data_IF_757664112100
#
_entry.id   IF_757664112100
#
_cell.length_a   1.000
_cell.length_b   1.000
_cell.length_c   1.000
_cell.angle_alpha   90.00
_cell.angle_beta   90.00
_cell.angle_gamma   90.00
#
_symmetry.space_group_name_H-M   'P 1'
#
loop_
_entity.id
_entity.type
_entity.pdbx_description
1 polymer ?
#
# COMPACT_ATOMS: atom_id res chain seq x y z
N UNK A 1 19.27 -14.08 -14.61
CA UNK A 1 17.93 -13.27 -14.28
C UNK A 1 18.40 -11.83 -14.30
N UNK A 2 17.47 -11.00 -15.07
CA UNK A 2 17.87 -9.62 -15.08
C UNK A 2 17.59 -8.94 -13.41
N UNK A 3 18.09 -7.76 -13.71
CA UNK A 3 17.79 -6.29 -12.46
C UNK A 3 16.48 -6.42 -12.38
N UNK A 4 15.78 -6.16 -13.23
CA UNK A 4 14.28 -6.19 -13.58
C UNK A 4 13.13 -7.36 -12.63
N UNK A 5 13.65 -8.75 -13.01
CA UNK A 5 13.22 -9.69 -12.53
C UNK A 5 13.62 -10.20 -11.24
N UNK A 6 14.81 -9.77 -10.90
CA UNK A 6 14.86 -9.18 -9.28
C UNK A 6 14.15 -8.23 -8.49
N UNK A 7 13.90 -7.54 -8.93
CA UNK A 7 12.89 -6.16 -8.68
C UNK A 7 11.56 -6.65 -8.18
N UNK A 8 11.17 -7.29 -9.25
CA UNK A 8 9.30 -7.78 -9.68
C UNK A 8 9.37 -9.35 -8.38
N UNK A 9 10.61 -10.24 -8.30
CA UNK A 9 10.31 -11.11 -7.07
C UNK A 9 10.86 -10.53 -5.38
N UNK A 10 11.70 -9.18 -5.65
CA UNK A 10 11.49 -8.52 -3.95
C UNK A 10 10.34 -7.45 -3.99
N UNK A 11 9.72 -7.18 -4.83
CA UNK A 11 8.35 -6.40 -4.33
C UNK A 11 7.17 -7.92 -4.40
N UNK A 12 6.92 -8.83 -4.55
CA UNK A 12 6.03 -9.56 -3.97
C UNK A 12 6.59 -10.31 -2.54
N UNK A 13 8.06 -10.46 -2.66
CA UNK A 13 8.32 -10.32 -0.83
C UNK A 13 7.46 -9.77 0.33
N UNK A 14 8.31 -8.59 -0.49
CA UNK A 14 7.88 -6.98 0.46
C UNK A 14 6.53 -6.79 0.52
N UNK A 15 5.52 -7.64 -0.61
CA UNK A 15 4.02 -7.63 -0.58
C UNK A 15 3.69 -8.29 0.67
N UNK A 16 4.34 -8.90 1.26
CA UNK A 16 4.15 -9.78 2.67
C UNK A 16 4.06 -9.29 3.83
N UNK A 17 2.75 -9.75 4.66
CA UNK A 17 2.61 -8.82 6.22
C UNK A 17 3.50 -8.89 6.36
N UNK A 18 3.62 -7.44 7.66
CA UNK A 18 4.86 -7.76 8.50
C UNK A 18 5.09 -6.63 9.32
N UNK A 19 4.70 -6.89 10.83
CA UNK A 19 4.66 -6.38 12.20
C UNK A 19 5.59 -4.72 11.66
N UNK A 20 6.39 -4.65 11.29
CA UNK A 20 7.20 -3.97 11.53
C UNK A 20 7.98 -3.53 9.55
N UNK A 21 7.92 -1.73 9.82
CA UNK A 21 8.14 -1.09 8.40
C UNK A 21 9.54 -1.93 7.77
N UNK A 22 9.56 -2.55 6.53
CA UNK A 22 10.81 -2.80 6.00
C UNK A 22 10.96 -2.60 4.71
N UNK A 23 12.16 -2.37 4.23
CA UNK A 23 12.75 -1.95 3.22
C UNK A 23 13.78 -2.59 2.51
N UNK A 24 13.82 -3.17 1.16
CA UNK A 24 15.21 -3.97 0.42
C UNK A 24 15.56 -3.37 -0.79
N UNK A 25 16.63 -3.58 -0.95
CA UNK A 25 17.58 -2.91 -2.01
C UNK A 25 18.78 -4.49 -2.44
N UNK A 26 18.61 -4.72 -3.71
CA UNK A 26 19.29 -5.00 -4.46
C UNK A 26 20.63 -4.67 -5.07
N UNK A 27 21.61 -4.99 -4.47
CA UNK A 27 23.01 -4.26 -5.29
C UNK A 27 23.46 -5.70 -5.97
N UNK A 28 22.99 -6.63 -6.23
CA UNK A 28 23.70 -7.75 -7.07
C UNK A 28 24.63 -8.82 -6.19
N UNK A 29 25.30 -8.17 -5.92
CA UNK A 29 25.96 -9.80 -4.42
C UNK A 29 25.99 -9.70 -3.94
N UNK A 30 24.69 -8.63 -3.00
CA UNK A 30 24.02 -8.45 -1.97
C UNK A 30 23.05 -8.17 -2.01
N UNK A 31 21.92 -8.45 -1.00
CA UNK A 31 20.53 -7.65 -0.56
C UNK A 31 21.21 -7.08 0.78
N UNK A 32 20.52 -5.08 0.69
CA UNK A 32 20.67 -5.00 1.63
C UNK A 32 18.66 -4.49 2.17
N UNK A 33 18.35 -5.30 3.64
CA UNK A 33 17.26 -5.01 4.43
C UNK A 33 17.37 -3.57 5.18
N UNK A 34 16.58 -3.10 5.30
CA UNK A 34 16.45 -2.09 6.57
C UNK A 34 15.41 -1.57 7.18
N UNK A 35 15.13 -0.94 8.09
CA UNK A 35 13.81 -0.64 8.94
C UNK A 35 14.20 0.77 9.54
N UNK A 36 12.89 1.51 10.49
CA UNK A 36 12.88 2.20 11.28
C UNK A 36 12.81 2.11 12.26
N UNK A 37 12.66 0.63 13.05
CA UNK A 37 12.24 0.25 13.69
C UNK A 37 13.42 0.04 14.73
N UNK A 38 13.36 0.51 16.16
CA UNK A 38 14.47 0.70 16.99
C UNK A 38 15.04 -1.02 17.38
N UNK A 39 13.60 -1.76 17.37
CA UNK A 39 13.85 -3.03 18.03
C UNK A 39 14.45 -4.27 16.51
N UNK A 40 14.40 -3.73 15.56
CA UNK A 40 14.52 -4.61 14.73
C UNK A 40 15.60 -5.97 14.60
N UNK A 41 16.73 -5.30 14.96
CA UNK A 41 17.89 -6.45 15.14
C UNK A 41 17.53 -7.41 16.52
N UNK A 42 16.36 -7.21 17.32
CA UNK A 42 16.29 -8.12 18.40
C UNK A 42 15.28 -8.97 17.71
N UNK A 43 14.37 -8.55 17.00
CA UNK A 43 13.05 -8.83 16.30
C UNK A 43 13.78 -10.24 14.71
N UNK A 44 15.03 -9.92 14.26
CA UNK A 44 15.38 -10.65 13.36
C UNK A 44 16.04 -11.60 14.40
N UNK A 45 16.65 -11.44 15.69
CA UNK A 45 17.68 -12.29 15.94
C UNK A 45 16.48 -13.54 16.55
N UNK A 46 15.54 -12.77 17.05
CA UNK A 46 14.04 -13.91 17.61
C UNK A 46 13.81 -14.95 16.00
N UNK A 47 13.59 -13.95 15.15
CA UNK A 47 13.38 -14.96 13.67
C UNK A 47 14.27 -16.06 13.53
N UNK A 48 15.32 -15.67 13.49
CA UNK A 48 16.18 -16.46 12.92
C UNK A 48 17.02 -17.26 13.92
N UNK A 49 16.57 -17.60 15.39
CA UNK A 49 16.62 -18.24 16.05
C UNK A 49 15.08 -19.57 16.39
N UNK A 50 14.66 -18.84 15.37
CA UNK A 50 12.94 -19.72 15.28
C UNK A 50 13.24 -20.81 14.78
N UNK A 51 13.45 -20.43 13.20
CA UNK A 51 13.91 -20.63 11.92
C UNK A 51 14.90 -21.68 12.23
N UNK A 52 15.99 -21.26 12.54
CA UNK A 52 17.07 -22.15 12.41
C UNK A 52 17.83 -21.99 14.19
N UNK A 53 16.89 -23.28 14.95
CA UNK A 53 17.10 -23.38 16.34
C UNK A 53 18.77 -23.50 16.49
N UNK A 54 19.62 -24.54 15.94
CA UNK A 54 21.18 -24.32 16.05
C UNK A 54 21.66 -23.10 15.52
N UNK A 55 21.45 -22.40 15.34
CA UNK A 55 22.44 -21.33 14.32
C UNK A 55 23.74 -20.73 14.73
N UNK A 56 24.79 -20.85 14.46
CA UNK A 56 25.82 -20.37 14.72
C UNK A 56 26.42 -18.60 14.54
N UNK A 57 25.70 -18.09 15.73
CA UNK A 57 25.97 -16.20 15.27
C UNK A 57 27.35 -16.01 16.27
N UNK A 58 28.60 -15.12 15.49
CA UNK A 58 29.10 -14.62 16.01
C UNK A 58 28.99 -13.02 15.99
N UNK A 59 28.99 -12.42 16.93
CA UNK A 59 29.25 -11.12 17.66
C UNK A 59 30.74 -10.93 17.35
N UNK A 60 30.69 -9.32 17.13
CA UNK A 60 31.78 -8.70 17.27
C UNK A 60 31.64 -7.06 16.93
N UNK A 61 31.19 -6.12 18.41
CA UNK A 61 31.05 -4.79 18.61
C UNK A 61 29.03 -4.90 17.90
N UNK A 62 29.38 -3.69 17.15
CA UNK A 62 28.13 -3.75 16.86
C UNK A 62 27.33 -4.93 15.76
N UNK A 63 28.23 -5.54 15.49
CA UNK A 63 28.03 -6.61 13.60
C UNK A 63 27.43 -8.05 14.56
N UNK A 64 26.49 -8.58 14.24
CA UNK A 64 26.02 -10.26 14.02
C UNK A 64 26.52 -10.42 13.12
N UNK A 65 27.14 -11.71 12.60
CA UNK A 65 27.27 -12.27 11.81
C UNK A 65 26.70 -14.08 11.96
N UNK A 66 25.53 -14.07 11.14
CA UNK A 66 25.15 -14.94 11.02
C UNK A 66 24.95 -16.03 9.48
N UNK A 67 24.95 -17.04 9.79
CA UNK A 67 25.57 -18.32 8.61
C UNK A 67 24.61 -19.24 8.64
N UNK A 68 23.51 -19.06 8.26
CA UNK A 68 22.46 -20.20 7.69
C UNK A 68 22.36 -21.46 7.30
N UNK A 69 23.28 -20.98 6.27
CA UNK A 69 23.65 -22.24 5.44
C UNK A 69 25.19 -21.72 4.59
N UNK A 70 25.89 -22.82 3.92
CA UNK A 70 26.76 -23.63 3.10
C UNK A 70 26.42 -21.60 1.96
N UNK A 71 27.42 -20.79 1.76
CA UNK A 71 27.29 -20.32 0.79
C UNK A 71 26.73 -18.87 0.80
N UNK A 72 25.85 -19.07 2.37
CA UNK A 72 24.91 -17.48 2.81
C UNK A 72 25.85 -16.75 4.02
N UNK A 73 25.75 -15.79 4.20
CA UNK A 73 25.83 -14.64 5.33
C UNK A 73 25.01 -13.36 5.35
N UNK A 74 24.56 -13.58 6.62
CA UNK A 74 24.02 -12.76 7.35
C UNK A 74 24.10 -11.59 7.98
N UNK A 75 24.43 -10.22 8.26
CA UNK A 75 25.28 -9.55 8.88
C UNK A 75 24.05 -8.23 8.98
N UNK A 76 23.98 -8.48 10.79
CA UNK A 76 22.95 -7.47 11.04
C UNK A 76 24.02 -6.32 12.25
N UNK A 77 23.54 -5.19 11.47
CA UNK A 77 24.62 -4.22 12.38
C UNK A 77 23.17 -3.21 13.75
N UNK A 78 23.98 -2.89 14.72
CA UNK A 78 23.08 -2.69 15.23
C UNK A 78 22.74 -1.14 15.43
N UNK A 79 23.82 -0.41 15.02
CA UNK A 79 24.08 0.66 15.17
C UNK A 79 23.10 1.29 14.10
N UNK A 80 23.51 1.00 12.86
CA UNK A 80 22.77 1.13 11.24
C UNK A 80 21.34 0.94 11.14
N UNK A 81 20.93 -0.63 11.90
CA UNK A 81 19.92 -1.06 11.87
C UNK A 81 19.62 -2.00 10.27
N UNK A 82 20.77 -1.87 9.57
CA UNK A 82 20.58 -2.70 7.90
C UNK A 82 21.13 -4.17 8.12
N UNK A 83 20.49 -5.02 7.71
CA UNK A 83 20.96 -6.25 7.74
C UNK A 83 21.22 -6.28 6.04
N UNK A 84 22.42 -7.03 6.12
CA UNK A 84 23.05 -7.45 4.58
C UNK A 84 23.11 -9.16 4.45
N UNK A 85 23.16 -9.32 3.19
CA UNK A 85 22.50 -10.83 3.18
C UNK A 85 23.47 -10.80 1.64
N UNK A 86 25.21 -11.72 1.96
CA UNK A 86 25.52 -11.83 0.92
C UNK A 86 25.97 -13.10 0.96
N UNK A 87 26.64 -13.26 -0.37
CA UNK A 87 27.55 -14.68 -0.55
C UNK A 87 26.62 -15.29 -1.76
N UNK A 88 27.53 -16.61 -1.98
CA UNK A 88 27.41 -17.20 -3.78
C UNK A 88 25.93 -17.45 -3.43
N UNK A 89 25.61 -17.95 -3.07
CA UNK A 89 24.10 -18.67 -2.91
C UNK A 89 22.91 -17.56 -2.06
N UNK A 90 23.34 -15.99 -2.00
CA UNK A 90 22.42 -15.03 -1.68
C UNK A 90 21.03 -14.68 -1.51
N UNK A 91 20.91 -15.39 -3.25
CA UNK A 91 19.63 -14.61 -3.87
C UNK A 91 18.64 -15.93 -3.70
N UNK A 92 19.17 -17.21 -4.03
CA UNK A 92 17.87 -18.33 -4.62
C UNK A 92 17.82 -18.09 -2.58
N UNK A 93 18.51 -18.40 -2.12
CA UNK A 93 18.65 -18.66 -0.43
C UNK A 93 17.38 -17.62 -0.32
N UNK A 94 17.24 -16.12 -0.18
CA UNK A 94 16.62 -15.19 0.03
C UNK A 94 15.06 -15.50 -0.71
N UNK A 95 15.53 -15.56 -2.04
CA UNK A 95 13.91 -16.07 -3.20
C UNK A 95 13.01 -16.94 -1.87
N UNK A 96 13.70 -17.90 -1.64
CA UNK A 96 13.27 -19.30 -0.98
C UNK A 96 12.93 -19.46 0.43
N UNK A 97 13.22 -18.44 1.07
CA UNK A 97 13.52 -18.56 2.75
C UNK A 97 13.01 -17.11 2.98
N UNK A 98 12.67 -15.56 2.61
CA UNK A 98 12.98 -14.56 3.47
C UNK A 98 11.64 -13.86 3.84
N UNK A 99 10.29 -15.16 3.30
CA UNK A 99 9.12 -14.76 2.96
C UNK A 99 8.52 -15.29 4.00
N UNK A 100 9.07 -16.86 4.39
CA UNK A 100 8.59 -17.40 5.51
C UNK A 100 9.10 -16.69 6.79
N UNK A 101 10.34 -16.23 6.85
CA UNK A 101 10.97 -15.20 7.97
C UNK A 101 9.86 -14.32 8.17
N UNK A 102 9.67 -13.49 7.10
CA UNK A 102 8.76 -12.50 7.78
C UNK A 102 7.10 -13.02 8.33
N UNK A 103 6.93 -14.67 7.85
CA UNK A 103 5.58 -14.97 8.43
C UNK A 103 5.56 -15.29 9.55
N UNK A 104 7.02 -15.67 10.30
CA UNK A 104 7.41 -16.33 11.23
C UNK A 104 7.55 -14.98 12.68
N UNK A 105 7.93 -13.64 12.11
CA UNK A 105 8.00 -12.90 12.51
C UNK A 105 6.63 -11.65 12.87
N UNK A 106 5.55 -12.98 12.20
CA UNK A 106 3.80 -12.44 12.54
C UNK A 106 3.58 -13.19 13.16
N UNK A 107 3.94 -14.55 13.90
CA UNK A 107 3.54 -15.66 14.40
C UNK A 107 3.04 -14.69 15.62
N UNK A 108 3.70 -14.40 16.72
CA UNK A 108 3.45 -13.11 17.80
C UNK A 108 2.42 -12.02 17.36
N UNK A 109 2.38 -12.01 16.11
CA UNK A 109 1.18 -10.64 16.26
C UNK A 109 0.17 -10.72 15.64
N UNK A 110 -0.46 -11.70 16.37
CA UNK A 110 -1.77 -12.09 16.26
C UNK A 110 -2.76 -11.06 17.17
N UNK A 111 -2.27 -10.46 18.09
CA UNK A 111 -2.77 -9.45 18.39
C UNK A 111 -2.33 -7.76 18.60
N UNK A 112 -2.80 -7.73 16.93
CA UNK A 112 -2.47 -6.37 16.90
C UNK A 112 -3.22 -5.46 17.53
N UNK A 113 -3.15 -4.44 18.78
CA UNK A 113 -4.02 -4.31 19.45
C UNK A 113 -4.60 -2.82 18.62
N UNK A 114 -6.06 -3.19 18.39
CA UNK A 114 -7.41 -1.71 18.22
C UNK A 114 -7.09 -0.85 19.06
N UNK A 115 -6.22 -0.70 20.25
CA UNK A 115 -5.53 0.93 20.72
C UNK A 115 -4.94 1.41 19.85
N UNK A 116 -5.88 2.91 19.43
CA UNK A 116 -4.52 3.56 18.83
C UNK A 116 -3.34 3.60 19.63
N UNK A 117 -2.21 2.95 19.30
CA UNK A 117 -0.91 3.02 20.34
C UNK A 117 0.18 2.62 19.04
N UNK A 118 0.28 2.70 18.04
CA UNK A 118 1.63 3.47 17.20
C UNK A 118 1.46 2.76 15.87
N UNK A 119 0.84 3.76 15.31
CA UNK A 119 0.69 3.98 13.49
C UNK A 119 2.14 4.39 13.51
N UNK A 120 2.89 3.36 12.66
CA UNK A 120 4.08 3.60 12.48
C UNK A 120 4.56 4.56 11.49
N UNK A 121 5.21 5.81 12.43
CA UNK A 121 5.44 7.38 11.53
C UNK A 121 6.49 6.99 10.52
N UNK A 122 5.32 6.42 9.40
CA UNK A 122 5.99 6.22 8.30
C UNK A 122 6.00 7.70 7.48
N UNK A 123 7.03 7.77 6.66
CA UNK A 123 7.10 8.72 5.99
C UNK A 123 5.89 8.66 5.24
N UNK A 124 5.31 8.28 4.84
CA UNK A 124 4.28 8.13 3.52
C UNK A 124 2.62 8.72 4.29
N UNK A 125 2.62 8.14 5.77
CA UNK A 125 1.49 8.28 6.51
C UNK A 125 1.75 10.40 7.05
N UNK A 126 3.12 10.50 7.28
CA UNK A 126 2.97 12.13 7.28
C UNK A 126 2.86 12.95 6.16
N UNK A 127 3.33 12.10 5.02
CA UNK A 127 3.03 12.79 3.03
C UNK A 127 1.99 13.13 3.00
N UNK A 128 1.31 11.88 3.11
CA UNK A 128 0.01 11.68 2.72
C UNK A 128 -1.34 12.99 4.24
N UNK A 129 -1.04 12.97 5.33
CA UNK A 129 -1.00 14.12 6.22
C UNK A 129 -2.73 13.46 6.83
N UNK A 130 -2.44 12.20 7.03
CA UNK A 130 -3.29 11.64 7.69
C UNK A 130 -3.67 11.59 9.17
N UNK A 131 -2.52 12.43 10.24
CA UNK A 131 -2.24 12.51 11.19
C UNK A 131 -2.92 14.49 11.72
N UNK A 132 -2.77 14.99 10.96
CA UNK A 132 -3.27 15.93 11.17
C UNK A 132 -4.79 16.55 11.21
N UNK A 133 -5.33 15.60 11.05
CA UNK A 133 -7.15 15.66 11.62
C UNK A 133 -7.61 14.27 12.09
N UNK A 134 -7.34 14.81 13.85
CA UNK A 134 -7.77 13.08 13.94
C UNK A 134 -9.63 12.88 14.10
N UNK A 135 -10.11 13.49 12.55
CA UNK A 135 -11.19 13.31 12.43
C UNK A 135 -11.41 11.69 12.27
N UNK A 136 -12.64 11.00 12.57
CA UNK A 136 -13.00 9.69 12.82
C UNK A 136 -13.54 9.41 10.79
N UNK A 137 -13.46 8.22 10.03
CA UNK A 137 -14.21 8.78 9.41
C UNK A 137 -15.45 8.39 9.14
N UNK A 138 -16.36 8.24 10.50
CA UNK A 138 -17.21 7.90 11.03
C UNK A 138 -17.51 9.31 10.75
N UNK A 139 -17.37 10.47 11.63
CA UNK A 139 -17.14 12.06 11.77
C UNK A 139 -17.75 12.55 10.49
N UNK A 140 -16.84 12.47 9.24
CA UNK A 140 -16.78 12.45 8.22
C UNK A 140 -18.20 12.40 7.10
N UNK A 141 -18.51 10.65 7.65
CA UNK A 141 -19.71 10.39 7.20
C UNK A 141 -20.99 11.06 7.86
N UNK A 142 -21.24 10.91 9.17
CA UNK A 142 -22.05 12.19 9.53
C UNK A 142 -22.53 12.89 9.49
N UNK A 143 -21.45 13.63 8.34
CA UNK A 143 -21.52 15.47 7.94
C UNK A 143 -22.87 15.15 6.67
N UNK A 144 -22.91 13.79 5.79
CA UNK A 144 -23.52 13.69 4.83
C UNK A 144 -25.16 13.14 5.11
N UNK A 145 -25.83 14.46 4.50
CA UNK A 145 -27.38 14.46 4.43
C UNK A 145 -27.98 12.69 4.07
N UNK A 146 -28.83 12.63 5.07
CA UNK A 146 -29.68 11.37 4.21
C UNK A 146 -29.93 11.78 3.11
N UNK A 147 -29.52 10.50 2.05
CA UNK A 147 -29.78 10.62 0.90
C UNK A 147 -29.37 11.20 0.21
N UNK A 148 -28.12 11.79 0.51
CA UNK A 148 -27.08 12.50 0.25
C UNK A 148 -26.96 14.17 -0.01
N UNK A 149 -25.79 14.90 -0.24
CA UNK A 149 -25.85 16.56 -0.06
C UNK A 149 -25.31 16.91 -0.87
N UNK A 150 -25.12 17.98 -1.03
CA UNK A 150 -23.83 19.07 -2.08
C UNK A 150 -22.88 19.53 -1.10
N UNK A 151 -21.32 18.58 -1.10
CA UNK A 151 -20.37 19.03 -0.43
C UNK A 151 -19.27 20.16 -0.89
N UNK A 152 -18.61 20.80 -0.40
CA UNK A 152 -17.61 21.23 -0.86
C UNK A 152 -16.54 20.29 -1.12
N UNK A 153 -15.56 20.94 -2.07
CA UNK A 153 -13.94 20.17 -2.41
C UNK A 153 -12.99 19.75 -1.31
N UNK A 154 -12.93 20.82 -0.49
CA UNK A 154 -11.88 20.18 0.72
C UNK A 154 -12.81 18.94 1.07
N UNK A 155 -14.08 18.74 1.83
CA UNK A 155 -14.41 17.45 2.37
C UNK A 155 -14.63 16.62 1.54
N UNK A 156 -14.79 16.48 0.24
CA UNK A 156 -14.56 15.16 -0.80
C UNK A 156 -13.46 14.50 -0.56
N UNK A 157 -12.27 15.07 -1.19
CA UNK A 157 -11.31 14.77 -1.10
C UNK A 157 -10.67 14.31 0.42
N UNK A 158 -11.00 14.89 1.85
CA UNK A 158 -10.66 14.49 3.14
C UNK A 158 -11.58 12.69 3.35
N UNK A 159 -12.44 12.93 3.05
CA UNK A 159 -13.55 12.08 3.35
C UNK A 159 -13.05 10.58 2.09
N UNK A 160 -12.91 10.60 0.68
CA UNK A 160 -12.46 9.95 -0.37
C UNK A 160 -11.40 9.38 0.77
N UNK A 161 -9.98 10.08 0.98
CA UNK A 161 -8.61 9.81 1.22
C UNK A 161 -8.87 8.86 2.73
N UNK A 162 -9.71 9.36 3.59
CA UNK A 162 -9.74 8.20 4.39
C UNK A 162 -10.66 7.16 5.01
N UNK A 163 -11.81 7.30 3.56
CA UNK A 163 -11.96 5.73 3.57
C UNK A 163 -11.70 4.86 2.56
N UNK A 164 -10.49 4.95 1.85
CA UNK A 164 -9.63 4.31 0.83
C UNK A 164 -9.04 3.67 2.24
N UNK A 165 -8.03 4.85 3.16
CA UNK A 165 -7.29 4.62 4.26
C UNK A 165 -7.94 3.38 5.01
N UNK A 166 -8.90 3.38 5.34
CA UNK A 166 -10.06 2.72 6.15
C UNK A 166 -9.81 0.80 5.59
N UNK A 167 -10.42 1.02 4.09
CA UNK A 167 -11.11 0.07 3.43
C UNK A 167 -9.59 -0.81 3.07
N UNK A 168 -8.52 -0.23 3.12
CA UNK A 168 -7.23 -0.55 2.66
C UNK A 168 -6.37 -1.49 3.78
N UNK A 169 -6.97 -0.95 5.02
CA UNK A 169 -6.58 -1.24 6.42
C UNK A 169 -7.12 -2.07 7.06
N UNK A 170 -8.31 -2.08 6.62
CA UNK A 170 -9.34 -4.08 7.09
C UNK A 170 -9.18 -4.91 6.09
N UNK A 171 -8.58 -4.59 4.82
CA UNK A 171 -8.19 -5.67 3.86
C UNK A 171 -9.41 -5.78 2.81
N UNK A 172 -9.99 -4.79 2.90
CA UNK A 172 -11.21 -5.10 1.77
C UNK A 172 -10.72 -5.11 -0.02
N UNK A 173 -11.92 -5.35 -0.35
CA UNK A 173 -11.99 -5.31 -2.03
C UNK A 173 -12.00 -4.19 -2.79
N UNK A 174 -11.70 -2.98 -2.79
CA UNK A 174 -12.17 -1.52 -2.87
C UNK A 174 -11.94 -1.43 -4.61
N UNK A 175 -12.87 -0.60 -5.35
CA UNK A 175 -12.77 -0.50 -6.17
C UNK A 175 -12.77 0.79 -6.74
N UNK A 176 -12.01 1.50 -7.54
CA UNK A 176 -12.32 3.36 -8.12
C UNK A 176 -12.83 2.74 -9.25
N UNK A 177 -13.93 3.72 -9.33
CA UNK A 177 -14.28 4.06 -10.62
C UNK A 177 -14.31 5.22 -11.10
N UNK A 178 -13.98 5.78 -11.87
CA UNK A 178 -13.73 7.53 -12.43
C UNK A 178 -13.69 7.56 -13.93
N UNK A 179 -14.21 8.15 -14.38
CA UNK A 179 -14.00 8.58 -15.65
C UNK A 179 -12.69 9.68 -15.77
N UNK A 180 -12.39 10.28 -15.17
CA UNK A 180 -11.26 10.97 -15.12
C UNK A 180 -10.38 11.03 -14.09
N UNK A 181 -9.19 10.64 -14.14
CA UNK A 181 -8.08 10.48 -13.29
C UNK A 181 -6.71 11.39 -13.52
N UNK A 182 -6.16 12.55 -12.66
CA UNK A 182 -4.57 12.76 -13.00
C UNK A 182 -4.01 12.36 -12.13
N UNK A 183 -2.36 12.45 -12.17
CA UNK A 183 -1.19 11.84 -11.91
C UNK A 183 -0.94 12.41 -10.32
N UNK A 184 -1.56 13.24 -9.23
CA UNK A 184 -1.87 13.13 -8.26
C UNK A 184 -2.61 12.21 -7.42
N UNK A 185 -3.95 12.65 -7.80
CA UNK A 185 -4.81 11.22 -6.88
C UNK A 185 -4.40 10.03 -7.43
N UNK A 186 -4.18 9.82 -8.44
CA UNK A 186 -3.22 8.56 -8.49
C UNK A 186 -2.36 8.47 -7.87
N UNK A 187 -1.54 8.91 -7.75
CA UNK A 187 -0.09 9.55 -6.67
C UNK A 187 -0.43 8.71 -5.25
N UNK A 188 -1.62 9.60 -5.03
CA UNK A 188 -2.03 9.69 -3.33
C UNK A 188 -2.87 7.81 -3.33
N UNK A 189 -3.48 7.35 -4.14
CA UNK A 189 -4.17 6.33 -3.92
C UNK A 189 -2.89 5.06 -3.75
N UNK A 190 -1.63 5.10 -4.44
CA UNK A 190 -0.66 4.34 -5.15
C UNK A 190 0.23 4.60 -3.67
N UNK A 191 0.00 5.38 -3.10
CA UNK A 191 0.48 5.94 -1.50
C UNK A 191 -0.24 5.36 -0.26
N UNK A 192 -1.57 5.23 -0.46
CA UNK A 192 -2.67 4.76 0.76
C UNK A 192 -2.09 2.91 0.31
N UNK A 193 -1.53 2.88 -0.71
CA UNK A 193 -1.93 1.10 -0.89
C UNK A 193 -0.53 0.53 -0.35
N UNK A 194 0.62 1.76 -0.58
CA UNK A 194 1.63 1.01 0.34
C UNK A 194 1.80 1.37 2.04
N UNK A 195 0.86 2.25 1.91
CA UNK A 195 1.07 2.25 3.91
C UNK A 195 0.22 1.36 4.39
N UNK A 196 -0.82 0.50 3.67
CA UNK A 196 -1.48 -0.74 4.54
C UNK A 196 -1.10 -1.73 3.37
N UNK A 197 0.05 -2.03 3.19
CA UNK A 197 0.74 -3.29 2.62
C UNK A 197 0.45 -4.25 3.92
N UNK A 198 0.13 -5.25 3.58
CA UNK A 198 -0.08 -6.46 4.54
C UNK A 198 -1.16 -6.58 5.44
N UNK A 199 -2.12 -6.04 5.02
CA UNK A 199 -3.79 -6.00 5.12
C UNK A 199 -4.78 -7.17 4.26
N UNK A 200 -3.81 -7.44 2.83
CA UNK A 200 -4.33 -8.21 1.86
C UNK A 200 -5.57 -7.32 1.04
N UNK A 201 -6.20 -6.72 1.27
CA UNK A 201 -6.69 -5.78 0.26
C UNK A 201 -6.38 -5.93 -1.13
N UNK A 202 -7.25 -5.72 -2.04
CA UNK A 202 -7.43 -5.41 -3.61
C UNK A 202 -7.80 -4.02 -3.81
N UNK A 203 -7.41 -3.80 -4.81
CA UNK A 203 -7.69 -2.74 -5.71
C UNK A 203 -7.52 -2.88 -7.04
N UNK A 204 -8.88 -1.97 -7.78
CA UNK A 204 -9.18 -2.18 -9.41
C UNK A 204 -9.91 -0.53 -9.71
N UNK A 205 -9.17 -0.11 -10.16
CA UNK A 205 -9.08 1.22 -10.56
C UNK A 205 -9.53 1.12 -12.26
N UNK A 206 -11.02 1.10 -12.50
CA UNK A 206 -11.73 1.72 -13.59
C UNK A 206 -11.65 3.16 -14.29
N UNK A 207 -11.10 3.09 -15.51
CA UNK A 207 -11.09 4.41 -15.83
C UNK A 207 -10.79 4.48 -17.50
N UNK A 208 -11.80 5.69 -18.30
CA UNK A 208 -10.97 5.21 -19.43
C UNK A 208 -9.83 5.32 -19.78
N UNK A 209 -9.26 4.76 -21.15
CA UNK A 209 -8.09 5.16 -21.65
C UNK A 209 -7.54 5.49 -21.98
N UNK A 210 -8.51 6.79 -22.85
CA UNK A 210 -8.58 8.35 -23.25
C UNK A 210 -9.50 8.98 -22.20
N UNK A 211 -9.44 10.06 -21.75
CA UNK A 211 -10.06 10.74 -20.99
C UNK A 211 -11.35 12.08 -21.79
N UNK A 212 -11.70 12.75 -21.37
CA UNK A 212 -12.32 13.11 -22.12
C UNK A 212 -11.72 14.47 -22.82
N UNK A 213 -10.59 15.32 -22.07
CA UNK A 213 -10.13 16.21 -22.34
C UNK A 213 -8.77 15.82 -23.24
N UNK A 214 -8.80 14.22 -23.90
CA UNK A 214 -7.81 13.85 -24.63
C UNK A 214 -6.38 13.11 -24.17
N UNK A 215 -6.61 13.15 -22.59
CA UNK A 215 -5.45 12.81 -21.91
C UNK A 215 -5.32 11.17 -21.80
N UNK A 216 -4.31 10.55 -22.51
CA UNK A 216 -4.33 9.04 -22.11
C UNK A 216 -4.20 9.12 -20.64
N UNK A 217 -4.60 7.46 -20.16
CA UNK A 217 -3.95 7.18 -18.88
C UNK A 217 -2.70 6.05 -18.63
N UNK A 218 -2.11 5.73 -20.03
CA UNK A 218 -0.60 5.34 -20.11
C UNK A 218 0.31 6.66 -19.81
N UNK A 219 -0.32 8.22 -20.18
CA UNK A 219 0.73 9.81 -19.46
C UNK A 219 0.37 9.42 -18.39
N UNK A 220 -1.14 9.60 -17.59
CA UNK A 220 -0.81 9.94 -16.48
C UNK A 220 -0.16 8.75 -15.41
N UNK A 221 -0.41 7.25 -15.85
CA UNK A 221 0.91 6.56 -15.20
C UNK A 221 2.12 6.78 -15.18
N UNK A 222 2.38 7.32 -16.47
CA UNK A 222 4.19 7.63 -16.60
C UNK A 222 4.32 8.53 -15.72
N UNK A 223 3.85 9.69 -16.15
CA UNK A 223 3.92 10.82 -14.87
C UNK A 223 3.86 10.58 -13.46
N UNK A 224 2.91 10.08 -12.51
CA UNK A 224 2.87 9.29 -11.31
C UNK A 224 3.77 8.17 -11.10
N UNK A 225 4.53 7.33 -11.99
CA UNK A 225 5.92 6.84 -11.40
C UNK A 225 6.78 7.73 -12.09
N UNK A 226 7.11 8.55 -12.21
CA UNK A 226 8.00 9.81 -12.22
C UNK A 226 7.90 10.37 -11.12
N UNK A 227 6.62 11.18 -10.37
CA UNK A 227 6.45 11.91 -9.32
C UNK A 227 6.86 10.74 -8.45
N UNK A 228 6.30 9.54 -8.06
CA UNK A 228 6.50 9.13 -6.80
C UNK A 228 8.48 8.42 -6.99
N UNK A 229 9.12 8.51 -7.83
CA UNK A 229 10.62 8.82 -7.77
C UNK A 229 11.36 10.08 -7.41
N UNK A 230 10.66 11.10 -7.53
CA UNK A 230 11.38 11.88 -7.11
C UNK A 230 10.75 12.53 -6.17
N UNK A 231 9.55 12.01 -5.59
CA UNK A 231 9.50 12.95 -4.23
C UNK A 231 10.47 11.82 -3.27
N UNK A 232 10.53 13.31 -2.22
CA UNK A 232 12.03 12.69 -0.67
C UNK A 232 10.84 13.16 0.64
N UNK A 233 11.22 12.18 0.90
CA UNK A 233 11.27 12.30 2.55
C UNK A 233 11.55 13.18 3.18
N UNK A 234 11.69 13.56 4.37
CA UNK A 234 12.21 14.53 5.14
C UNK A 234 13.75 14.68 5.98
N UNK A 235 14.63 13.49 5.17
CA UNK A 235 15.94 13.32 5.05
C UNK A 235 16.29 13.38 3.72
N UNK A 236 15.83 14.06 3.08
CA UNK A 236 16.17 13.79 1.46
C UNK A 236 16.46 12.77 1.16
N UNK A 237 15.79 11.48 1.41
CA UNK A 237 15.79 10.38 1.07
C UNK A 237 14.61 10.30 0.07
N UNK A 238 14.85 8.94 -0.93
CA UNK A 238 13.30 8.81 -1.48
C UNK A 238 12.26 8.55 -0.44
N UNK A 239 10.65 8.96 -0.75
CA UNK A 239 9.93 8.76 -0.04
C UNK A 239 9.69 7.52 -0.34
N UNK A 240 9.83 6.84 -1.57
CA UNK A 240 9.38 5.42 -2.29
C UNK A 240 10.54 4.74 -2.76
N UNK A 241 10.83 3.66 -2.57
CA UNK A 241 12.02 2.45 -3.19
C UNK A 241 11.51 1.86 -4.64
N UNK A 242 12.15 1.36 -5.31
CA UNK A 242 12.20 1.12 -6.29
C UNK A 242 11.50 -0.06 -6.29
N UNK A 243 11.38 -0.99 -5.36
CA UNK A 243 10.86 -2.16 -4.72
C UNK A 243 9.64 -1.93 -4.47
N UNK A 244 8.69 -0.84 -3.46
CA UNK A 244 7.43 -0.60 -3.06
C UNK A 244 6.68 -0.08 -4.61
N UNK A 245 7.31 0.75 -5.41
CA UNK A 245 7.27 1.54 -6.45
C UNK A 245 6.61 -0.55 -7.56
N UNK A 246 7.46 -0.80 -7.41
CA UNK A 246 7.14 -2.42 -8.33
C UNK A 246 6.14 -3.10 -7.78
N UNK A 247 6.36 -2.77 -6.64
CA UNK A 247 4.26 -3.31 -5.71
C UNK A 247 3.71 -3.04 -6.39
N UNK A 248 3.05 -1.58 -5.99
CA UNK A 248 1.89 -1.44 -6.40
C UNK A 248 1.49 -1.43 -8.21
N UNK A 249 2.64 -1.60 -9.12
CA UNK A 249 2.62 -1.93 -10.25
C UNK A 249 2.02 -3.07 -10.57
N UNK A 250 2.17 -4.15 -9.45
CA UNK A 250 1.74 -5.34 -9.80
C UNK A 250 0.60 -5.44 -9.01
N UNK A 251 -0.08 -5.09 -7.62
CA UNK A 251 -0.89 -5.14 -7.30
C UNK A 251 -2.18 -4.20 -7.76
N UNK A 252 -1.75 -2.85 -8.33
CA UNK A 252 -3.23 -2.19 -9.01
C UNK A 252 -3.76 -2.81 -10.46
N UNK A 253 -4.91 -3.19 -10.33
CA UNK A 253 -5.55 -3.76 -11.02
C UNK A 253 -5.90 -2.51 -12.24
N UNK A 254 -5.66 -2.23 -13.41
CA UNK A 254 -6.03 -1.11 -13.88
C UNK A 254 -7.26 -1.63 -15.14
N UNK A 255 -8.68 -1.22 -15.23
CA UNK A 255 -9.45 -1.46 -16.34
C UNK A 255 -9.60 -0.92 -17.12
N UNK A 256 -10.49 -0.57 -18.38
CA UNK A 256 -10.10 0.55 -19.50
C UNK A 256 -11.90 0.38 -20.12
N UNK A 257 -12.50 0.76 -19.75
CA UNK A 257 -14.03 0.76 -20.03
C UNK A 257 -14.31 2.87 -20.44
N UNK A 258 -15.30 2.85 -21.43
CA UNK A 258 -16.44 3.89 -21.56
C UNK A 258 -17.15 4.33 -20.77
N UNK A 259 -17.32 5.35 -19.54
CA UNK A 259 -18.55 5.17 -18.74
C UNK A 259 -18.99 6.63 -18.20
N UNK A 260 -19.39 7.20 -17.54
CA UNK A 260 -19.89 8.24 -16.87
C UNK A 260 -19.87 8.46 -15.65
N UNK A 261 -20.06 7.16 -15.03
CA UNK A 261 -20.70 7.14 -13.69
C UNK A 261 -19.18 7.29 -12.52
N UNK A 262 -19.59 7.57 -11.52
CA UNK A 262 -18.28 8.37 -10.61
C UNK A 262 -18.35 7.72 -9.17
N UNK A 263 -17.87 6.94 -8.94
CA UNK A 263 -17.89 6.10 -7.13
C UNK A 263 -16.80 5.27 -6.71
N UNK A 264 -16.56 5.25 -5.44
CA UNK A 264 -15.91 4.45 -4.55
C UNK A 264 -16.33 3.59 -3.94
N UNK A 265 -16.13 2.06 -4.14
CA UNK A 265 -16.95 1.10 -3.12
C UNK A 265 -16.11 0.39 -2.70
N UNK A 266 -16.00 -0.32 -1.26
CA UNK A 266 -15.79 -1.58 -0.87
C UNK A 266 -16.03 -2.49 -0.48
N UNK A 267 -15.92 -3.98 -0.56
CA UNK A 267 -16.54 -4.71 -0.19
C UNK A 267 -16.14 -5.97 0.58
N UNK A 268 -15.89 -6.16 2.31
CA UNK A 268 -15.60 -7.33 3.19
C UNK A 268 -16.13 -7.93 3.87
N UNK A 269 -16.27 -9.66 3.64
CA UNK A 269 -16.70 -10.23 4.21
C UNK A 269 -18.33 -10.11 3.48
N UNK A 270 -19.78 -9.85 4.65
CA UNK A 270 -20.90 -9.46 4.81
C UNK A 270 -21.66 -7.96 3.93
N UNK A 271 -20.33 -7.26 3.70
CA UNK A 271 -20.28 -5.78 4.15
C UNK A 271 -20.04 -5.25 2.80
N UNK A 272 -21.11 -4.24 2.03
CA UNK A 272 -20.54 -3.05 1.00
C UNK A 272 -20.83 -2.52 1.04
N UNK A 273 -20.08 -1.17 0.70
CA UNK A 273 -19.67 -0.04 1.05
C UNK A 273 -19.54 1.08 -0.26
N UNK A 274 -20.39 2.13 -0.92
CA UNK A 274 -20.28 2.78 -1.63
C UNK A 274 -20.65 4.05 -1.85
N UNK A 275 -19.37 5.03 -1.85
CA UNK A 275 -20.05 6.50 -2.00
C UNK A 275 -19.53 6.81 -3.63
N UNK A 276 -21.00 7.48 -3.80
CA UNK A 276 -20.63 7.70 -5.23
C UNK A 276 -20.85 9.31 -5.20
N UNK A 277 -20.17 9.79 -6.36
CA UNK A 277 -19.90 11.80 -6.03
C UNK A 277 -20.01 12.20 -7.38
N UNK A 278 -20.41 13.40 -7.81
CA UNK A 278 -20.40 14.14 -8.88
C UNK A 278 -18.83 14.50 -9.36
N UNK A 279 -17.28 14.60 -7.82
CA UNK A 279 -16.49 14.75 -8.01
C UNK A 279 -15.42 13.81 -8.45
N UNK A 280 -15.35 14.00 -9.78
CA UNK A 280 -13.96 12.94 -10.44
C UNK A 280 -12.52 12.83 -9.76
N UNK A 281 -12.10 12.36 -9.91
CA UNK A 281 -10.57 11.88 -9.15
C UNK A 281 -9.66 13.01 -9.96
N UNK A 282 -9.98 14.04 -9.89
CA UNK A 282 -9.39 14.98 -11.06
C UNK A 282 -9.14 16.42 -10.19
N UNK A 283 -7.78 17.11 -10.55
CA UNK A 283 -7.85 18.82 -9.71
C UNK A 283 -8.88 19.44 -9.82
N UNK A 284 -9.41 19.28 -11.02
CA UNK A 284 -10.87 19.90 -11.39
C UNK A 284 -11.88 20.46 -10.33
N UNK A 285 -12.33 19.23 -9.97
CA UNK A 285 -12.94 19.05 -8.79
C UNK A 285 -12.19 19.19 -6.99
N UNK A 286 -11.28 19.38 -7.16
CA UNK A 286 -10.36 19.28 -5.30
C UNK A 286 -10.02 20.42 -5.63
N UNK A 287 -9.71 21.57 -6.18
CA UNK A 287 -8.54 23.11 -6.49
C UNK A 287 -9.75 23.91 -6.91
N UNK A 288 -10.80 23.98 -7.20
CA UNK A 288 -11.74 24.78 -7.35
C UNK A 288 -12.58 25.03 -6.77
N UNK A 289 -13.22 25.87 -6.11
CA UNK A 289 -14.57 26.02 -5.20
C UNK A 289 -15.77 25.34 -5.99
N UNK A 290 -15.57 24.14 -6.23
CA UNK A 290 -16.42 23.56 -6.48
C UNK A 290 -17.19 22.70 -5.58
N UNK A 291 -18.92 22.60 -5.92
CA UNK A 291 -19.90 22.18 -4.82
C UNK A 291 -19.99 20.26 -5.50
N UNK A 292 -20.18 19.40 -4.99
CA UNK A 292 -20.36 17.96 -5.83
C UNK A 292 -21.03 17.07 -5.20
N UNK A 293 -22.08 16.57 -5.68
CA UNK A 293 -22.75 15.32 -4.42
C UNK A 293 -22.32 14.51 -4.64
N UNK A 294 -22.62 14.24 -2.88
CA UNK A 294 -22.06 13.07 -2.45
C UNK A 294 -23.33 12.38 -1.45
N UNK A 295 -22.97 10.51 -2.12
CA UNK A 295 -24.10 10.15 -1.08
C UNK A 295 -23.28 8.99 -0.56
N UNK A 296 -23.17 8.48 0.45
CA UNK A 296 -22.59 6.95 0.97
C UNK A 296 -23.68 6.35 1.28
N UNK A 297 -23.49 4.89 1.13
CA UNK A 297 -24.85 4.07 1.25
C UNK A 297 -23.70 2.69 1.71
N UNK A 298 -24.25 1.99 2.83
CA UNK A 298 -24.23 0.53 3.14
C UNK A 298 -24.99 -0.05 2.24
N UNK A 299 -24.31 -1.51 1.64
CA UNK A 299 -25.25 -2.30 0.59
C UNK A 299 -24.89 -3.78 1.69
N UNK A 300 -25.99 -4.33 0.87
CA UNK A 300 -25.44 -5.87 1.04
C UNK A 300 -24.60 -6.57 -0.16
N UNK A 301 -23.27 -7.48 -0.15
CA UNK A 301 -22.67 -7.73 -1.25
C UNK A 301 -23.56 -7.81 -2.80
N UNK A 302 -24.25 -8.71 -2.61
CA UNK A 302 -25.63 -8.93 -3.34
C UNK A 302 -25.59 -7.41 -4.52
N UNK A 303 -26.61 -6.50 -3.47
CA UNK A 303 -26.56 -5.12 -3.65
C UNK A 303 -25.11 -4.41 -4.58
N UNK A 304 -24.59 -4.72 -3.90
CA UNK A 304 -23.17 -3.82 -4.55
C UNK A 304 -22.98 -4.04 -6.04
N UNK A 305 -22.55 -5.27 -5.50
CA UNK A 305 -22.52 -6.39 -7.42
C UNK A 305 -23.19 -5.96 -8.19
N UNK A 306 -24.66 -6.35 -7.84
CA UNK A 306 -25.93 -6.15 -8.67
C UNK A 306 -25.74 -4.50 -9.51
N UNK A 307 -26.31 -3.47 -8.64
CA UNK A 307 -26.74 -2.33 -8.98
C UNK A 307 -25.30 -1.56 -9.39
N UNK A 308 -23.88 -2.51 -8.87
CA UNK A 308 -22.69 -1.03 -8.90
C UNK A 308 -21.54 -1.61 -10.05
N UNK A 309 -21.31 -2.77 -9.55
CA UNK A 309 -20.11 -3.68 -10.17
C UNK A 309 -20.63 -4.60 -11.31
N UNK A 310 -21.46 -4.96 -11.56
CA UNK A 310 -22.29 -5.69 -12.58
C UNK A 310 -22.00 -5.15 -14.09
N UNK A 311 -22.85 -4.25 -13.95
CA UNK A 311 -22.76 -2.79 -15.08
C UNK A 311 -21.65 -2.85 -15.80
N UNK A 312 -20.72 -2.83 -15.14
CA UNK A 312 -18.98 -2.47 -15.37
C UNK A 312 -18.29 -3.50 -16.02
N UNK A 313 -18.82 -5.03 -15.85
CA UNK A 313 -17.96 -5.96 -15.85
C UNK A 313 -16.79 -6.21 -14.61
N UNK A 314 -17.26 -5.48 -13.95
CA UNK A 314 -16.13 -5.69 -12.53
C UNK A 314 -16.40 -6.22 -11.46
N UNK A 315 -15.62 -6.71 -10.36
CA UNK A 315 -16.23 -7.38 -8.92
C UNK A 315 -17.28 -8.62 -9.58
N UNK A 316 -16.68 -9.50 -10.14
CA UNK A 316 -16.77 -11.07 -10.68
C UNK A 316 -16.80 -11.85 -8.83
N UNK A 317 -16.24 -11.38 -8.42
CA UNK A 317 -15.65 -11.81 -6.76
C UNK A 317 -16.03 -11.86 -5.35
N UNK A 318 -16.96 -11.12 -5.95
CA UNK A 318 -18.15 -9.98 -4.66
C UNK A 318 -19.15 -11.30 -5.13
N UNK A 319 -20.15 -12.25 -3.97
CA UNK A 319 -21.02 -13.17 -4.39
C UNK A 319 -22.16 -12.54 -2.89
#
# INVERSE_FOLDING_TARGET
MSKKDRRRVLAQIWGTPTSHEIDMVDEGDQIVVFSNYRGIVGWWMEIFKTYYPNIKCREKGDTIKIKPTTGVTIKLNKTTRLMKVYGKDHWPWFVDTFEILLDIGNGDAVELPSDGGSVSENSVTRYLQLNKEDEEVQDLLDRIPEGGGIMHHEFIMRLWKSLLDDWFGVGAAVYIVTPRIDSERLFQVMLLMIRNKGTGFKVTLMTPAKQMDGERFDKIMERTRRRIKEVLGQQGARLVSDVKLEWVMLTLNVQHSDFSTNFVAAHKDEEGEVLTTTAHFHKSHFHHQQKDNVSYCRLTPHDLRKNYLLPLEIGNNVF
#
